data_IF_468608714367
#
_entry.id   IF_468608714367
#
_cell.length_a   1.000
_cell.length_b   1.000
_cell.length_c   1.000
_cell.angle_alpha   90.00
_cell.angle_beta   90.00
_cell.angle_gamma   90.00
#
_symmetry.space_group_name_H-M   'P 1'
#
loop_
_entity.id
_entity.type
_entity.pdbx_description
1 polymer ?
#
# COMPACT_ATOMS: atom_id res chain seq x y z
N UNK A 1 -2.66 -1.59 -11.24
CA UNK A 1 -1.18 -1.22 -11.97
C UNK A 1 -1.75 -0.39 -12.59
N UNK A 2 -0.64 0.67 -12.69
CA UNK A 2 -0.03 1.73 -13.46
C UNK A 2 0.66 1.78 -14.04
N UNK A 3 0.70 1.87 -15.38
CA UNK A 3 2.24 1.71 -16.15
C UNK A 3 2.52 2.79 -17.05
N UNK A 4 3.61 3.22 -17.27
CA UNK A 4 4.21 3.75 -18.95
C UNK A 4 4.42 3.14 -19.77
N UNK A 5 3.61 3.54 -20.81
CA UNK A 5 4.26 2.57 -22.31
C UNK A 5 5.35 2.44 -22.41
N UNK A 6 5.95 3.57 -21.85
CA UNK A 6 7.66 3.60 -21.99
C UNK A 6 8.42 2.36 -21.61
N UNK A 7 7.56 1.74 -19.93
CA UNK A 7 8.84 0.80 -19.75
C UNK A 7 8.00 -0.45 -20.36
N UNK A 8 7.08 -0.53 -20.93
CA UNK A 8 6.56 -2.00 -21.49
C UNK A 8 7.06 -2.05 -23.09
N UNK A 9 7.33 -1.19 -23.81
CA UNK A 9 7.18 -1.05 -25.57
C UNK A 9 7.80 -2.03 -25.86
N UNK A 10 9.13 -3.16 -25.02
CA UNK A 10 9.51 -3.83 -25.90
C UNK A 10 9.71 -5.20 -24.99
N UNK A 11 8.76 -5.91 -24.21
CA UNK A 11 8.65 -6.39 -23.18
C UNK A 11 7.48 -7.57 -23.68
N UNK A 12 7.89 -8.71 -23.62
CA UNK A 12 6.55 -9.42 -24.03
C UNK A 12 6.14 -9.83 -22.94
N UNK A 13 4.59 -9.13 -22.86
CA UNK A 13 3.22 -9.08 -21.74
C UNK A 13 2.33 -10.34 -21.68
N UNK A 14 2.62 -11.46 -22.82
CA UNK A 14 1.66 -12.14 -22.52
C UNK A 14 1.35 -12.90 -21.74
N UNK A 15 0.07 -13.55 -21.74
CA UNK A 15 -0.83 -13.87 -20.61
C UNK A 15 0.23 -15.45 -20.14
N UNK A 16 0.69 -15.58 -18.98
CA UNK A 16 1.34 -16.43 -18.06
C UNK A 16 2.44 -16.06 -18.16
N UNK A 17 2.88 -15.15 -18.64
CA UNK A 17 4.36 -14.80 -18.42
C UNK A 17 4.35 -13.76 -17.09
N UNK A 18 5.21 -14.09 -16.17
CA UNK A 18 5.76 -12.99 -14.59
C UNK A 18 6.74 -12.21 -14.98
N UNK A 19 6.40 -11.09 -14.46
CA UNK A 19 7.23 -9.58 -14.63
C UNK A 19 7.43 -9.74 -12.77
N UNK A 20 8.51 -8.70 -12.36
CA UNK A 20 8.75 -8.01 -11.67
C UNK A 20 8.13 -6.68 -11.71
N UNK A 21 7.41 -5.66 -10.50
CA UNK A 21 7.29 -4.39 -10.69
C UNK A 21 7.73 -3.65 -9.52
N UNK A 22 8.48 -2.78 -9.55
CA UNK A 22 9.10 -1.90 -8.49
C UNK A 22 8.39 -0.92 -9.15
N UNK A 23 7.56 -0.11 -7.79
CA UNK A 23 6.66 1.11 -7.92
C UNK A 23 6.19 1.92 -6.75
N UNK A 24 5.88 2.35 -6.83
CA UNK A 24 4.87 3.22 -5.27
C UNK A 24 3.55 2.85 -5.45
N UNK A 25 2.96 2.54 -4.21
CA UNK A 25 1.59 2.60 -4.33
C UNK A 25 1.18 3.75 -4.13
N UNK A 26 0.28 4.77 -4.64
CA UNK A 26 -0.43 5.40 -4.85
C UNK A 26 -2.03 5.01 -4.53
N UNK A 27 -2.74 6.40 -4.04
CA UNK A 27 -4.00 6.92 -3.95
C UNK A 27 -4.93 8.25 -4.39
N UNK A 28 -5.76 7.83 -4.30
CA UNK A 28 -6.94 9.01 -5.57
C UNK A 28 -8.09 8.64 -5.55
N UNK A 29 -8.90 10.09 -5.11
CA UNK A 29 -10.34 9.60 -4.62
C UNK A 29 -10.83 9.93 -6.40
N UNK A 30 -11.63 8.77 -7.21
CA UNK A 30 -12.08 8.48 -8.12
C UNK A 30 -13.82 8.78 -7.65
N UNK A 31 -14.62 9.55 -8.35
CA UNK A 31 -16.23 9.45 -8.17
C UNK A 31 -16.61 8.19 -9.32
N UNK A 32 -17.46 7.30 -8.32
CA UNK A 32 -17.78 6.18 -9.60
C UNK A 32 -19.14 5.97 -8.83
N UNK A 33 -20.28 5.57 -9.59
CA UNK A 33 -21.63 5.26 -9.20
C UNK A 33 -22.29 6.14 -8.18
N UNK A 34 -22.16 7.31 -8.47
CA UNK A 34 -22.56 8.00 -7.40
C UNK A 34 -22.16 8.49 -5.98
N UNK A 35 -21.02 7.76 -5.68
CA UNK A 35 -19.88 7.75 -4.42
C UNK A 35 -18.37 7.91 -5.17
N UNK A 36 -17.94 8.87 -4.03
CA UNK A 36 -16.47 8.83 -4.06
C UNK A 36 -15.88 7.45 -3.42
N UNK A 37 -15.08 6.59 -4.33
CA UNK A 37 -14.07 5.53 -3.72
C UNK A 37 -12.61 5.88 -3.69
N UNK A 38 -11.98 5.74 -2.70
CA UNK A 38 -10.68 5.92 -2.64
C UNK A 38 -10.08 4.18 -3.91
N UNK A 39 -8.93 4.78 -4.59
CA UNK A 39 -8.57 4.11 -5.36
C UNK A 39 -6.75 3.63 -4.82
N UNK A 40 -6.83 2.91 -4.49
CA UNK A 40 -5.37 2.30 -4.41
C UNK A 40 -4.20 1.54 -5.76
N UNK A 41 -3.56 2.00 -6.19
CA UNK A 41 -2.67 1.22 -7.37
C UNK A 41 -1.21 1.64 -7.51
N UNK A 42 -0.40 0.71 -7.71
CA UNK A 42 0.77 0.79 -7.83
C UNK A 42 0.83 1.07 -8.94
N UNK A 43 2.32 2.31 -8.98
CA UNK A 43 2.58 3.19 -9.80
C UNK A 43 3.87 2.65 -10.10
N UNK A 44 4.16 1.85 -11.66
CA UNK A 44 5.07 1.16 -11.34
C UNK A 44 5.99 2.24 -11.98
N UNK A 45 7.17 2.15 -11.57
CA UNK A 45 9.30 2.90 -11.88
C UNK A 45 9.40 2.09 -12.81
N UNK A 46 9.84 0.70 -12.01
CA UNK A 46 10.24 -0.34 -13.17
C UNK A 46 9.55 -1.58 -13.40
N UNK A 47 10.21 -2.40 -14.20
CA UNK A 47 9.06 -3.45 -14.95
C UNK A 47 10.11 -4.67 -15.79
N UNK A 48 10.31 -5.43 -14.63
CA UNK A 48 11.29 -6.88 -15.99
C UNK A 48 10.94 -8.05 -15.36
N UNK A 49 10.99 -8.86 -17.15
CA UNK A 49 10.53 -10.17 -16.81
C UNK A 49 11.00 -10.69 -15.45
N UNK A 50 10.18 -11.78 -14.87
CA UNK A 50 10.85 -12.71 -13.47
C UNK A 50 11.37 -13.82 -14.25
N UNK A 51 12.57 -14.06 -13.89
CA UNK A 51 13.64 -15.32 -14.45
C UNK A 51 13.65 -16.22 -13.11
N UNK A 52 13.90 -15.42 -11.80
CA UNK A 52 13.32 -16.54 -10.56
C UNK A 52 12.46 -15.57 -9.77
N UNK A 53 11.07 -16.37 -9.05
CA UNK A 53 10.61 -16.01 -8.19
C UNK A 53 11.56 -15.68 -7.19
N UNK A 54 11.06 -14.72 -6.34
CA UNK A 54 11.89 -14.35 -4.70
C UNK A 54 10.81 -14.86 -3.86
N UNK A 55 11.29 -15.85 -3.28
CA UNK A 55 10.92 -15.98 -1.89
C UNK A 55 9.45 -15.12 -1.20
N UNK A 56 9.76 -14.25 -1.26
CA UNK A 56 8.62 -12.84 -0.56
C UNK A 56 8.67 -11.78 -1.79
N UNK A 57 7.58 -12.02 -3.10
CA UNK A 57 7.39 -11.46 -3.68
C UNK A 57 6.58 -10.35 -3.67
N UNK A 58 5.76 -9.65 -2.46
CA UNK A 58 5.17 -8.88 -2.34
C UNK A 58 5.53 -7.80 -0.81
N UNK A 59 6.29 -6.79 -0.97
CA UNK A 59 6.82 -5.98 -0.02
C UNK A 59 6.50 -4.92 0.15
N UNK A 60 5.74 -4.18 0.69
CA UNK A 60 5.84 -2.50 0.85
C UNK A 60 7.02 -1.97 2.07
N UNK A 61 7.51 -0.74 2.28
CA UNK A 61 7.62 -0.09 2.99
C UNK A 61 7.17 1.82 2.80
N UNK A 62 6.70 1.95 3.81
CA UNK A 62 5.86 3.19 3.96
C UNK A 62 6.42 4.33 5.24
N UNK A 63 6.66 5.39 5.20
CA UNK A 63 7.04 6.11 5.72
C UNK A 63 6.16 7.53 5.82
N UNK A 64 5.13 7.51 6.52
CA UNK A 64 4.14 8.27 6.71
C UNK A 64 3.46 8.54 7.90
N UNK A 65 2.33 9.72 8.22
CA UNK A 65 1.85 10.09 9.34
C UNK A 65 0.82 9.31 9.65
N UNK A 66 0.49 9.37 11.03
CA UNK A 66 -1.18 8.86 11.30
C UNK A 66 -2.23 10.07 11.25
N UNK A 67 -2.79 9.89 10.21
CA UNK A 67 -4.18 11.06 9.95
C UNK A 67 -5.47 10.92 10.50
N UNK A 68 -5.85 9.92 11.38
CA UNK A 68 -6.39 9.76 11.90
C UNK A 68 -6.65 8.35 13.33
N UNK A 69 -7.45 8.99 14.54
CA UNK A 69 -6.95 7.65 15.36
C UNK A 69 -6.73 6.61 15.13
N UNK A 70 -5.85 5.82 15.50
CA UNK A 70 -6.01 3.72 15.05
C UNK A 70 -7.20 3.35 15.60
N UNK A 71 -7.98 2.29 14.69
CA UNK A 71 -8.96 1.43 15.01
C UNK A 71 -8.39 0.09 15.40
N UNK A 72 -8.48 0.50 17.06
CA UNK A 72 -7.99 -0.85 17.46
C UNK A 72 -9.27 -1.86 18.23
N UNK A 73 -9.27 -3.13 17.67
CA UNK A 73 -10.19 -4.34 18.11
C UNK A 73 -9.79 -5.71 17.84
N UNK A 74 -10.49 -6.27 18.45
CA UNK A 74 -10.60 -8.17 18.51
C UNK A 74 -11.68 -8.60 17.34
N UNK A 75 -10.78 -9.01 16.26
CA UNK A 75 -12.24 -10.22 15.89
C UNK A 75 -12.16 -11.61 16.40
N UNK A 76 -14.03 -11.92 15.74
CA UNK A 76 -14.48 -12.62 16.28
C UNK A 76 -13.78 -13.96 17.17
N UNK A 77 -12.69 -14.58 16.49
CA UNK A 77 -11.81 -15.11 16.40
C UNK A 77 -10.78 -15.06 17.24
N UNK A 78 -10.19 -13.52 18.47
CA UNK A 78 -9.62 -13.54 18.82
C UNK A 78 -8.28 -12.66 18.31
N UNK A 79 -8.30 -12.46 17.23
CA UNK A 79 -7.40 -11.81 16.78
C UNK A 79 -7.37 -10.52 17.22
N UNK A 80 -6.08 -10.03 17.86
CA UNK A 80 -5.85 -8.38 17.58
C UNK A 80 -5.53 -7.36 16.56
N UNK A 81 -6.06 -6.59 16.17
CA UNK A 81 -5.90 -5.74 14.62
C UNK A 81 -6.22 -4.29 15.21
N UNK A 82 -5.53 -3.22 14.76
CA UNK A 82 -5.52 -2.34 14.19
C UNK A 82 -5.26 -1.46 12.73
N UNK A 83 -6.86 -0.77 12.60
CA UNK A 83 -6.81 -0.09 10.91
C UNK A 83 -6.12 1.17 11.45
N UNK A 84 -5.23 1.34 10.76
CA UNK A 84 -4.35 2.63 10.69
C UNK A 84 -4.48 3.35 9.24
N UNK A 85 -4.79 4.75 8.89
CA UNK A 85 -4.60 5.43 7.88
C UNK A 85 -3.63 6.43 7.78
N UNK A 86 -3.05 6.60 7.01
CA UNK A 86 -0.95 6.95 6.95
C UNK A 86 -1.02 8.11 5.63
N UNK A 87 -0.66 8.99 5.74
CA UNK A 87 -0.45 9.87 4.87
C UNK A 87 1.13 10.19 4.61
N UNK A 88 1.24 9.21 3.81
CA UNK A 88 2.47 9.02 2.88
C UNK A 88 2.73 10.67 1.64
N UNK A 89 3.93 11.19 2.67
CA UNK A 89 4.21 12.41 1.71
C UNK A 89 4.84 12.00 0.12
N UNK A 90 4.50 12.71 -0.71
CA UNK A 90 5.28 12.88 -2.02
C UNK A 90 5.95 14.32 -2.36
N UNK A 91 6.25 14.11 -3.13
CA UNK A 91 6.88 15.39 -4.44
C UNK A 91 5.48 16.15 -4.80
N UNK A 92 6.00 17.48 -4.51
CA UNK A 92 4.54 18.74 -5.43
C UNK A 92 3.62 18.56 -3.97
N UNK A 93 4.04 18.73 -2.91
CA UNK A 93 3.22 18.63 -1.68
C UNK A 93 1.99 17.96 -1.94
N UNK A 94 2.16 16.56 -2.52
CA UNK A 94 0.88 15.89 -2.30
C UNK A 94 1.02 14.69 -1.24
N UNK A 95 0.18 14.05 -1.04
CA UNK A 95 0.21 12.55 0.27
C UNK A 95 -0.65 11.56 -0.59
N UNK A 96 -0.28 10.46 -0.28
CA UNK A 96 -1.16 9.32 -0.79
C UNK A 96 -1.47 8.64 1.36
N UNK A 97 -2.98 8.49 0.73
CA UNK A 97 -3.56 8.08 2.03
C UNK A 97 -4.18 6.61 2.04
N UNK A 98 -2.68 5.85 3.06
CA UNK A 98 -2.59 4.53 2.74
C UNK A 98 -3.04 3.79 4.18
N UNK A 99 -4.54 2.94 3.63
CA UNK A 99 -5.48 2.30 4.79
C UNK A 99 -4.32 1.11 4.48
N UNK A 100 -3.91 0.91 6.17
CA UNK A 100 -3.21 -0.83 6.71
C UNK A 100 -3.59 -0.58 7.82
N UNK A 101 -3.31 -2.26 8.15
CA UNK A 101 -4.20 -3.32 8.97
C UNK A 101 -2.58 -3.35 9.84
N UNK A 102 -2.45 -3.10 11.00
CA UNK A 102 -1.84 -3.84 11.83
C UNK A 102 -2.25 -4.77 12.73
N UNK A 103 -1.15 -6.04 12.98
CA UNK A 103 -2.01 -7.34 14.07
C UNK A 103 -0.91 -7.47 15.13
N UNK A 104 -1.52 -8.17 16.09
CA UNK A 104 -0.99 -8.73 17.20
C UNK A 104 -0.21 -7.97 17.76
N UNK A 105 1.08 -7.70 18.26
CA UNK A 105 1.78 -6.64 19.40
C UNK A 105 1.76 -5.46 18.40
N UNK A 106 1.90 -5.24 16.75
CA UNK A 106 1.83 -4.21 16.07
C UNK A 106 0.59 -3.45 16.66
N UNK A 107 -0.67 -4.22 16.32
CA UNK A 107 -1.88 -3.76 17.01
C UNK A 107 -2.30 -2.99 18.20
N UNK A 108 -1.77 -3.77 19.28
CA UNK A 108 -1.53 -2.99 20.33
C UNK A 108 -0.12 -1.60 20.13
N UNK A 109 0.00 -1.86 19.61
CA UNK A 109 1.41 -0.24 19.45
C UNK A 109 0.49 0.67 18.73
N UNK A 110 0.26 -0.10 17.97
CA UNK A 110 -0.51 1.09 17.11
C UNK A 110 -1.93 2.14 17.73
N UNK A 111 -2.56 1.30 18.95
CA UNK A 111 -3.48 1.99 19.52
C UNK A 111 -2.61 2.84 20.83
N UNK A 112 -1.45 3.10 21.02
CA UNK A 112 -0.46 4.84 21.18
C UNK A 112 -0.53 5.39 20.69
N UNK A 113 -0.67 5.41 19.46
CA UNK A 113 -0.46 6.38 17.98
C UNK A 113 -1.08 7.71 18.21
N UNK A 114 -0.77 8.62 18.00
CA UNK A 114 -1.87 9.65 18.21
C UNK A 114 -1.81 10.66 16.64
N UNK A 115 -2.69 11.70 16.69
CA UNK A 115 -2.59 12.19 15.16
C UNK A 115 -1.18 12.75 14.94
N UNK A 116 -0.53 12.58 13.39
CA UNK A 116 0.12 13.73 13.53
C UNK A 116 1.93 12.46 13.74
N UNK A 117 2.07 11.79 14.63
CA UNK A 117 2.49 10.64 14.76
C UNK A 117 3.42 10.02 13.66
N UNK A 118 4.79 10.22 12.91
CA UNK A 118 5.56 9.56 11.77
C UNK A 118 5.90 8.35 12.09
N UNK A 119 5.59 7.45 11.72
CA UNK A 119 5.79 6.09 11.78
C UNK A 119 6.30 5.47 10.04
N UNK A 120 7.18 4.37 10.27
CA UNK A 120 7.87 3.56 9.34
C UNK A 120 7.10 2.49 9.80
N UNK A 121 6.59 1.86 8.17
CA UNK A 121 5.80 0.21 8.38
C UNK A 121 6.27 -0.70 7.14
N UNK A 122 6.78 -1.78 6.99
CA UNK A 122 6.58 -2.70 6.80
C UNK A 122 5.78 -3.66 6.20
N UNK A 123 5.44 -3.85 5.34
CA UNK A 123 4.62 -5.33 4.86
C UNK A 123 4.23 -5.51 3.68
N UNK A 124 2.81 -6.09 3.28
CA UNK A 124 2.81 -6.54 1.90
C UNK A 124 1.02 -5.87 1.53
N UNK A 125 0.93 -5.98 0.42
CA UNK A 125 -0.40 -5.43 -0.54
C UNK A 125 -1.32 -6.44 0.20
N UNK A 126 -2.77 -6.44 0.13
CA UNK A 126 -3.75 -7.39 0.60
C UNK A 126 -4.48 -6.46 0.00
N UNK A 127 -5.61 -7.33 -0.72
CA UNK A 127 -7.18 -7.33 -1.19
C UNK A 127 -7.79 -7.97 -0.44
#
# INVERSE_FOLDING_TARGET
ITVSERLIANMDLSIGKEIIVDGQLRSYNKFVDGSNKLILTVFARNIEPCIERSKNPNEIFLDGYICKEPVYRTTPFGREIADVLLAVNRAYNKSDYIPTIAWGRNSRFCQSLEVGDNIRVWGRLQS
#
